data_IF_872967711083
#
_entry.id   IF_872967711083
#
_cell.length_a   1.000
_cell.length_b   1.000
_cell.length_c   1.000
_cell.angle_alpha   90.00
_cell.angle_beta   90.00
_cell.angle_gamma   90.00
#
_symmetry.space_group_name_H-M   'P 1'
#
loop_
_entity.id
_entity.type
_entity.pdbx_description
1 polymer ?
#
# COMPACT_ATOMS: atom_id res chain seq x y z
N UNK A 1 -42.47 -40.35 -11.88
CA UNK A 1 -41.21 -39.41 -11.56
C UNK A 1 -41.76 -38.19 -12.02
N UNK A 2 -42.15 -37.68 -10.60
CA UNK A 2 -42.07 -35.79 -10.96
C UNK A 2 -41.59 -35.27 -9.61
N UNK A 3 -40.84 -34.88 -9.92
CA UNK A 3 -39.55 -34.24 -8.13
C UNK A 3 -40.51 -33.05 -8.17
N UNK A 4 -41.12 -32.58 -7.34
CA UNK A 4 -41.52 -31.64 -6.59
C UNK A 4 -40.26 -30.55 -5.85
N UNK A 5 -39.66 -29.52 -6.31
CA UNK A 5 -38.66 -29.64 -5.69
C UNK A 5 -39.23 -28.36 -4.41
N UNK A 6 -39.11 -28.85 -3.90
CA UNK A 6 -39.93 -27.61 -2.29
C UNK A 6 -38.78 -27.18 -1.49
N UNK A 7 -38.25 -25.89 -1.71
CA UNK A 7 -37.33 -24.45 -1.31
C UNK A 7 -37.36 -24.68 -0.07
N UNK A 8 -36.37 -24.86 1.06
CA UNK A 8 -36.55 -24.50 2.31
C UNK A 8 -36.82 -23.31 2.73
N UNK A 9 -37.23 -23.26 3.36
CA UNK A 9 -37.63 -22.18 4.15
C UNK A 9 -36.78 -21.66 5.24
N UNK A 10 -36.11 -20.24 4.94
CA UNK A 10 -34.51 -20.06 6.38
C UNK A 10 -35.34 -19.27 7.30
N UNK A 11 -35.28 -19.32 8.65
CA UNK A 11 -35.99 -18.67 9.80
C UNK A 11 -34.68 -17.80 9.74
N UNK A 12 -34.12 -17.16 10.02
CA UNK A 12 -34.02 -15.81 10.47
C UNK A 12 -34.36 -15.43 11.78
N UNK A 13 -34.58 -15.57 12.75
CA UNK A 13 -34.79 -15.31 14.15
C UNK A 13 -33.74 -15.01 15.09
N UNK A 14 -33.46 -13.83 15.50
CA UNK A 14 -33.10 -13.41 16.74
C UNK A 14 -32.31 -14.28 17.88
N UNK A 15 -30.70 -14.22 17.71
CA UNK A 15 -29.91 -13.91 19.23
C UNK A 15 -30.21 -12.44 19.80
N UNK A 16 -31.07 -12.92 21.13
CA UNK A 16 -31.10 -12.08 21.91
C UNK A 16 -29.60 -11.95 22.50
N UNK A 17 -29.08 -11.20 22.75
CA UNK A 17 -27.98 -10.50 23.61
C UNK A 17 -28.71 -9.19 24.49
N UNK A 18 -28.67 -9.95 25.65
CA UNK A 18 -29.27 -8.57 26.60
C UNK A 18 -27.77 -8.05 27.25
N UNK A 19 -27.93 -6.58 26.58
CA UNK A 19 -26.78 -6.18 27.91
C UNK A 19 -27.02 -6.40 29.36
N UNK A 20 -26.29 -6.80 29.98
CA UNK A 20 -26.56 -6.56 31.75
C UNK A 20 -26.45 -5.54 32.42
N UNK A 21 -26.93 -4.73 32.93
CA UNK A 21 -26.90 -3.50 33.85
C UNK A 21 -25.72 -3.71 34.89
N UNK A 22 -24.87 -2.83 34.94
CA UNK A 22 -23.99 -2.51 36.10
C UNK A 22 -23.42 -0.88 35.63
N UNK A 23 -23.61 -0.55 37.18
CA UNK A 23 -23.78 0.91 37.23
C UNK A 23 -22.47 1.86 37.80
N UNK A 24 -22.50 2.74 37.83
CA UNK A 24 -21.37 3.47 38.59
C UNK A 24 -19.72 4.07 38.46
N UNK A 25 -19.63 4.86 37.72
CA UNK A 25 -19.07 6.08 38.12
C UNK A 25 -19.33 6.89 37.56
N UNK A 26 -19.36 8.30 38.39
CA UNK A 26 -19.44 9.49 37.52
C UNK A 26 -18.07 10.29 37.57
N UNK A 27 -17.80 10.98 36.26
CA UNK A 27 -16.66 11.79 36.38
C UNK A 27 -17.49 13.09 34.96
N UNK A 28 -17.16 14.63 34.94
CA UNK A 28 -17.84 14.94 34.47
C UNK A 28 -16.44 15.91 33.72
N UNK A 29 -16.02 15.73 32.79
CA UNK A 29 -14.64 16.57 32.07
C UNK A 29 -15.56 17.88 31.32
N UNK A 30 -15.04 18.62 30.95
CA UNK A 30 -15.34 19.78 30.48
C UNK A 30 -15.73 19.78 29.14
N UNK A 31 -16.94 20.13 29.12
CA UNK A 31 -18.27 20.42 27.50
C UNK A 31 -17.24 21.36 27.00
N UNK A 32 -16.13 20.85 25.91
CA UNK A 32 -15.36 21.53 25.03
C UNK A 32 -16.50 20.98 23.61
N UNK A 33 -17.44 22.29 23.60
CA UNK A 33 -18.52 21.82 22.17
C UNK A 33 -17.31 21.53 20.97
N UNK A 34 -16.83 20.93 20.73
CA UNK A 34 -16.61 20.42 19.66
C UNK A 34 -17.87 20.19 18.76
N UNK A 35 -18.11 21.10 17.63
CA UNK A 35 -19.17 20.90 16.34
C UNK A 35 -18.69 19.64 15.70
N UNK A 36 -19.17 18.30 16.64
CA UNK A 36 -18.90 17.44 15.61
C UNK A 36 -19.88 17.65 14.10
N UNK A 37 -19.25 18.26 13.31
CA UNK A 37 -19.43 18.05 12.18
C UNK A 37 -19.91 16.55 11.95
N UNK A 38 -21.71 16.25 11.52
CA UNK A 38 -21.56 14.65 11.10
C UNK A 38 -21.01 14.87 10.05
N UNK A 39 -20.52 13.22 9.88
CA UNK A 39 -19.53 13.08 8.90
C UNK A 39 -20.38 13.61 7.37
N UNK A 40 -19.85 14.67 7.02
CA UNK A 40 -20.06 14.87 5.71
C UNK A 40 -20.55 13.60 4.68
N UNK A 41 -21.74 13.08 4.62
CA UNK A 41 -21.52 12.46 2.99
C UNK A 41 -20.85 13.06 1.86
N UNK A 42 -19.81 12.16 1.23
CA UNK A 42 -19.31 12.72 0.50
C UNK A 42 -20.35 13.56 -0.50
N UNK A 43 -19.82 14.28 -1.49
CA UNK A 43 -20.89 15.16 -2.42
C UNK A 43 -21.26 14.15 -3.72
N UNK A 44 -19.89 12.99 -3.82
CA UNK A 44 -20.36 12.14 -4.90
C UNK A 44 -20.98 10.94 -4.53
N UNK A 45 -21.15 10.62 -3.23
CA UNK A 45 -21.79 9.60 -2.45
C UNK A 45 -23.69 10.12 -2.80
N UNK A 46 -23.83 11.53 -1.91
CA UNK A 46 -24.59 12.17 -2.21
C UNK A 46 -25.13 12.01 -3.78
N UNK A 47 -24.57 12.12 -4.77
CA UNK A 47 -24.83 12.47 -6.13
C UNK A 47 -25.10 11.13 -6.61
N UNK A 48 -24.56 9.67 -5.71
CA UNK A 48 -24.79 8.63 -6.29
C UNK A 48 -25.79 8.25 -6.35
N UNK A 49 -26.18 8.69 -4.48
CA UNK A 49 -27.57 7.66 -4.10
C UNK A 49 -28.99 8.93 -4.66
N UNK A 50 -28.59 10.48 -5.18
CA UNK A 50 -30.13 10.61 -5.95
C UNK A 50 -30.24 10.57 -7.34
N UNK A 51 -28.98 9.86 -8.02
CA UNK A 51 -28.65 9.53 -9.40
C UNK A 51 -29.89 8.10 -9.21
N UNK A 52 -29.13 7.48 -8.37
CA UNK A 52 -30.10 5.70 -8.32
C UNK A 52 -31.56 6.13 -7.74
N UNK A 53 -31.85 6.69 -6.86
CA UNK A 53 -33.00 7.50 -6.32
C UNK A 53 -33.89 7.63 -7.68
N UNK A 54 -33.48 8.67 -8.30
CA UNK A 54 -34.34 9.10 -9.62
C UNK A 54 -34.49 7.79 -10.26
N UNK A 55 -33.56 6.93 -10.76
CA UNK A 55 -33.24 6.08 -11.78
C UNK A 55 -34.43 4.43 -11.29
N UNK A 56 -34.59 4.30 -9.98
CA UNK A 56 -35.48 3.74 -9.73
C UNK A 56 -37.03 4.32 -9.84
N UNK A 57 -36.89 5.42 -9.62
CA UNK A 57 -38.34 6.66 -9.64
C UNK A 57 -38.96 6.55 -11.03
N UNK A 58 -37.81 5.99 -12.06
CA UNK A 58 -38.31 6.21 -13.18
C UNK A 58 -38.58 5.10 -13.86
N UNK A 59 -37.82 3.73 -12.93
CA UNK A 59 -38.30 2.43 -13.63
C UNK A 59 -39.13 1.83 -13.23
N UNK A 60 -39.66 2.37 -12.01
CA UNK A 60 -40.90 1.91 -11.53
C UNK A 60 -42.26 2.78 -11.34
N UNK A 61 -42.15 3.70 -12.05
CA UNK A 61 -43.13 3.96 -12.64
C UNK A 61 -44.03 3.65 -13.44
N UNK A 62 -44.99 3.50 -12.22
CA UNK A 62 -46.14 2.09 -12.67
C UNK A 62 -46.93 3.05 -14.05
N UNK A 63 -47.71 2.00 -14.32
CA UNK A 63 -48.85 2.52 -14.86
C UNK A 63 -49.82 3.15 -13.68
N UNK A 64 -50.92 4.22 -14.73
CA UNK A 64 -52.18 4.60 -14.21
C UNK A 64 -53.27 3.58 -13.82
N UNK A 65 -54.18 3.81 -13.40
CA UNK A 65 -55.25 2.82 -12.68
C UNK A 65 -55.99 2.66 -13.99
N UNK A 66 -56.62 3.37 -14.70
CA UNK A 66 -57.17 3.58 -16.41
C UNK A 66 -56.15 2.56 -17.22
N UNK A 67 -55.12 2.67 -17.40
CA UNK A 67 -54.13 2.22 -17.85
C UNK A 67 -54.00 0.68 -17.53
N UNK A 68 -53.85 0.31 -16.22
CA UNK A 68 -53.70 -0.65 -15.69
C UNK A 68 -55.43 -1.69 -15.72
N UNK A 69 -56.52 -1.16 -15.89
CA UNK A 69 -57.42 -1.50 -16.41
C UNK A 69 -57.74 -2.05 -17.83
N UNK A 70 -57.00 -1.36 -18.40
CA UNK A 70 -57.06 -1.50 -20.26
C UNK A 70 -56.16 -2.41 -20.28
N UNK A 71 -55.64 -3.19 -19.56
CA UNK A 71 -54.75 -4.74 -19.44
C UNK A 71 -55.48 -5.71 -19.24
N UNK A 72 -56.92 -5.33 -18.64
CA UNK A 72 -57.61 -6.58 -17.81
C UNK A 72 -59.12 -6.23 -18.34
N UNK A 73 -59.84 -6.13 -19.67
CA UNK A 73 -61.02 -5.39 -19.84
C UNK A 73 -61.77 -7.18 -19.73
N UNK A 74 -61.83 -8.03 -19.57
CA UNK A 74 -62.51 -8.62 -19.23
C UNK A 74 -62.52 -9.21 -17.46
N UNK A 75 -62.21 -8.54 -16.75
CA UNK A 75 -61.83 -8.74 -15.19
C UNK A 75 -63.11 -8.24 -14.77
N UNK A 76 -64.06 -8.45 -13.68
CA UNK A 76 -64.66 -8.27 -12.92
C UNK A 76 -63.76 -6.81 -11.75
N UNK A 77 -65.32 -5.27 -11.54
CA UNK A 77 -64.66 -4.35 -11.59
C UNK A 77 -63.84 -5.12 -9.60
N UNK A 78 -64.61 -5.45 -9.20
CA UNK A 78 -64.18 -5.81 -7.72
C UNK A 78 -62.88 -6.46 -7.79
N UNK A 79 -63.11 -7.63 -8.63
CA UNK A 79 -61.35 -8.18 -8.63
C UNK A 79 -60.10 -7.30 -9.58
N UNK A 80 -60.89 -6.31 -10.23
CA UNK A 80 -59.52 -5.62 -10.67
C UNK A 80 -58.93 -4.43 -9.83
N UNK A 81 -60.41 -4.07 -8.45
CA UNK A 81 -59.59 -3.40 -7.45
C UNK A 81 -58.78 -4.14 -6.83
N UNK A 82 -58.65 -5.34 -6.66
CA UNK A 82 -57.77 -6.48 -5.59
C UNK A 82 -56.91 -5.80 -6.25
N UNK A 83 -56.42 -6.47 -7.63
CA UNK A 83 -55.63 -6.75 -8.25
C UNK A 83 -54.27 -5.39 -8.26
N UNK A 84 -54.97 -4.52 -8.12
CA UNK A 84 -54.76 -2.46 -8.34
C UNK A 84 -53.92 -2.40 -7.23
N UNK A 85 -54.57 -2.89 -6.03
CA UNK A 85 -54.19 -2.84 -4.91
C UNK A 85 -52.49 -3.64 -4.79
N UNK A 86 -52.74 -5.09 -5.08
CA UNK A 86 -51.48 -5.80 -5.46
C UNK A 86 -50.74 -5.28 -5.86
N UNK A 87 -50.49 -4.77 -7.50
CA UNK A 87 -49.74 -4.06 -7.85
C UNK A 87 -49.06 -2.81 -7.59
N UNK A 88 -50.09 -2.29 -6.74
CA UNK A 88 -49.29 -0.97 -5.84
C UNK A 88 -48.06 -1.50 -5.04
N UNK A 89 -48.69 -2.15 -3.98
CA UNK A 89 -47.98 -3.16 -2.82
C UNK A 89 -46.92 -3.57 -3.72
N UNK A 90 -46.79 -4.66 -4.44
CA UNK A 90 -45.65 -4.95 -5.69
C UNK A 90 -44.68 -3.88 -5.83
N UNK A 91 -44.99 -2.98 -6.68
CA UNK A 91 -44.03 -1.56 -6.99
C UNK A 91 -43.58 -0.73 -5.48
N UNK A 92 -44.48 -0.95 -4.41
CA UNK A 92 -43.87 -0.11 -3.17
C UNK A 92 -42.96 -1.21 -2.76
N UNK A 93 -42.98 -2.37 -2.31
CA UNK A 93 -42.23 -3.23 -1.97
C UNK A 93 -41.21 -3.68 -2.70
N UNK A 94 -40.86 -3.76 -3.87
CA UNK A 94 -39.77 -3.62 -4.77
C UNK A 94 -39.02 -2.42 -4.62
N UNK A 95 -39.24 -1.17 -4.75
CA UNK A 95 -38.54 -0.04 -4.11
C UNK A 95 -38.24 -0.33 -2.74
N UNK A 96 -38.28 -0.52 -2.30
CA UNK A 96 -38.10 -0.40 -0.69
C UNK A 96 -36.97 -1.75 -0.39
N UNK A 97 -36.65 -2.96 -1.26
CA UNK A 97 -36.38 -3.83 -1.18
C UNK A 97 -34.87 -3.34 -2.16
N UNK A 98 -35.16 -2.80 -3.08
CA UNK A 98 -34.30 -2.37 -4.25
C UNK A 98 -32.89 -0.78 -3.39
N UNK A 99 -33.94 -0.07 -2.86
CA UNK A 99 -33.21 0.90 -2.34
C UNK A 99 -32.42 0.40 -0.90
N UNK A 100 -32.98 -0.79 0.17
CA UNK A 100 -32.24 -1.68 0.72
C UNK A 100 -31.20 -2.59 0.45
N UNK A 101 -31.30 -3.13 -1.04
CA UNK A 101 -29.99 -3.48 -1.21
C UNK A 101 -29.13 -2.80 -1.99
N UNK A 102 -29.35 -1.58 -2.26
CA UNK A 102 -28.48 -0.50 -2.42
C UNK A 102 -27.19 -0.29 -1.29
N UNK A 103 -27.91 0.17 -0.20
CA UNK A 103 -27.38 0.29 1.28
C UNK A 103 -26.98 -0.59 1.50
N UNK A 104 -27.57 -1.81 1.70
CA UNK A 104 -26.29 -3.29 1.72
C UNK A 104 -24.92 -3.11 1.07
N UNK A 105 -25.38 -3.33 -0.33
CA UNK A 105 -24.31 -2.88 -1.28
C UNK A 105 -23.27 -1.70 -1.03
N UNK A 106 -23.52 -0.56 -0.98
CA UNK A 106 -22.75 0.20 -0.48
C UNK A 106 -21.90 -0.17 0.71
N UNK A 107 -22.67 -0.77 2.13
CA UNK A 107 -21.85 -0.80 3.21
C UNK A 107 -20.73 -2.44 2.92
N UNK A 108 -20.95 -3.43 1.80
CA UNK A 108 -20.24 -4.56 1.97
C UNK A 108 -19.03 -3.89 1.29
N UNK A 109 -19.29 -3.60 0.18
CA UNK A 109 -18.02 -2.53 -0.92
C UNK A 109 -17.39 -1.04 0.20
N UNK A 110 -18.12 -1.08 0.96
CA UNK A 110 -17.38 0.20 1.48
C UNK A 110 -17.14 1.13 0.46
N UNK A 111 -18.37 1.53 -0.31
CA UNK A 111 -18.15 2.35 -1.22
C UNK A 111 -17.88 3.59 -0.77
N UNK A 112 -18.89 4.08 0.16
CA UNK A 112 -18.52 5.54 0.80
C UNK A 112 -17.42 5.83 1.19
N UNK A 113 -16.62 4.94 1.86
CA UNK A 113 -15.32 5.29 1.78
C UNK A 113 -14.00 5.65 0.89
N UNK A 114 -14.12 4.64 -0.47
CA UNK A 114 -13.89 4.76 -1.82
C UNK A 114 -14.11 5.76 -2.50
N UNK A 115 -15.46 6.41 -2.36
CA UNK A 115 -15.87 7.62 -2.82
C UNK A 115 -15.20 8.74 -2.33
N UNK A 116 -15.08 8.90 -1.06
CA UNK A 116 -14.74 10.04 0.09
C UNK A 116 -12.88 9.90 -0.37
N UNK A 117 -12.28 8.79 -0.37
CA UNK A 117 -11.00 8.53 -0.99
C UNK A 117 -10.41 9.00 -2.21
N UNK A 118 -11.49 9.05 -3.21
CA UNK A 118 -11.34 9.97 -4.47
C UNK A 118 -11.42 11.09 -4.45
N UNK A 119 -12.30 12.16 -3.22
CA UNK A 119 -12.84 13.19 -3.06
C UNK A 119 -11.81 13.70 -2.86
N UNK A 120 -10.95 13.16 -1.56
CA UNK A 120 -9.67 13.77 -1.23
C UNK A 120 -8.22 13.59 -1.81
N UNK A 121 -8.18 12.36 -3.06
CA UNK A 121 -7.31 12.57 -3.46
C UNK A 121 -7.61 13.21 -5.31
N UNK A 122 -8.70 13.87 -5.67
CA UNK A 122 -9.03 14.77 -6.31
C UNK A 122 -8.84 16.02 -5.77
N UNK A 123 -9.39 16.26 -4.44
CA UNK A 123 -9.13 17.56 -4.06
C UNK A 123 -6.99 17.92 -4.04
N UNK A 124 -6.53 16.86 -3.01
CA UNK A 124 -5.19 17.30 -3.02
C UNK A 124 -4.52 17.11 -4.92
N UNK A 125 -5.46 17.65 -5.58
CA UNK A 125 -4.32 17.09 -7.14
C UNK A 125 -5.16 18.54 -7.67
N UNK A 126 -5.90 19.08 -6.90
CA UNK A 126 -6.51 20.51 -7.79
C UNK A 126 -7.73 20.34 -8.63
N UNK A 127 -7.89 18.90 -8.53
CA UNK A 127 -8.78 18.20 -9.70
C UNK A 127 -9.80 18.85 -8.96
N UNK A 128 -10.35 19.97 -9.11
CA UNK A 128 -12.02 20.84 -8.78
C UNK A 128 -12.96 19.79 -9.81
N UNK A 129 -13.95 19.41 -9.21
CA UNK A 129 -14.92 18.66 -10.17
C UNK A 129 -15.87 20.18 -10.86
N UNK A 130 -15.39 21.34 -10.94
CA UNK A 130 -16.13 22.37 -11.88
C UNK A 130 -15.83 21.73 -13.22
N UNK A 131 -16.93 21.74 -14.20
CA UNK A 131 -17.19 21.77 -15.29
C UNK A 131 -16.35 22.68 -16.56
N UNK A 132 -15.48 23.80 -15.28
CA UNK A 132 -14.92 24.46 -16.44
C UNK A 132 -13.55 24.44 -16.02
N UNK A 133 -13.54 23.62 -14.88
CA UNK A 133 -11.49 23.34 -14.97
C UNK A 133 -11.45 22.73 -16.18
N UNK A 134 -10.41 23.01 -16.85
CA UNK A 134 -9.52 23.36 -18.14
C UNK A 134 -8.87 21.74 -17.86
N UNK A 135 -9.74 20.69 -18.50
CA UNK A 135 -9.28 19.65 -18.87
C UNK A 135 -8.13 19.52 -19.28
N UNK A 136 -6.98 19.32 -18.19
CA UNK A 136 -5.98 19.04 -18.71
C UNK A 136 -5.64 17.72 -19.22
N UNK A 137 -5.18 17.70 -20.56
CA UNK A 137 -5.40 16.21 -21.31
C UNK A 137 -4.89 15.14 -20.94
N UNK A 138 -5.76 13.98 -20.74
CA UNK A 138 -5.49 12.70 -19.95
C UNK A 138 -3.98 11.91 -20.44
N UNK A 139 -3.66 11.95 -21.45
CA UNK A 139 -2.65 11.99 -22.30
C UNK A 139 -1.43 12.16 -21.34
N UNK A 140 -1.37 13.48 -20.76
CA UNK A 140 0.02 13.11 -20.25
C UNK A 140 0.33 12.97 -18.52
N UNK A 141 -0.89 12.18 -17.67
CA UNK A 141 -1.33 12.42 -16.55
C UNK A 141 -0.37 11.12 -15.84
N UNK A 142 -0.52 9.70 -16.86
CA UNK A 142 0.15 8.48 -16.11
C UNK A 142 1.83 8.23 -16.16
N UNK A 143 1.63 8.87 -17.67
CA UNK A 143 3.08 8.95 -18.06
C UNK A 143 4.24 9.72 -17.42
N UNK A 144 3.19 11.03 -17.11
CA UNK A 144 4.17 11.98 -16.15
C UNK A 144 4.16 11.30 -14.56
N UNK A 145 3.49 10.99 -13.92
CA UNK A 145 3.78 10.15 -12.77
C UNK A 145 4.83 9.11 -12.91
N UNK A 146 4.40 8.09 -13.60
CA UNK A 146 5.36 7.13 -13.73
C UNK A 146 6.93 7.84 -14.11
N UNK A 147 6.83 8.25 -14.90
CA UNK A 147 7.92 8.97 -14.93
C UNK A 147 8.52 10.26 -13.98
N UNK A 148 7.57 10.58 -12.85
CA UNK A 148 8.40 11.30 -11.49
C UNK A 148 8.68 10.24 -10.63
N UNK A 149 7.96 8.99 -10.31
CA UNK A 149 8.15 8.16 -9.47
C UNK A 149 9.66 7.07 -10.31
N UNK A 150 9.78 6.87 -11.50
CA UNK A 150 10.93 6.50 -12.06
C UNK A 150 12.30 7.41 -11.40
N UNK A 151 12.20 8.61 -12.02
CA UNK A 151 12.85 9.59 -11.40
C UNK A 151 13.60 10.12 -9.95
N UNK A 152 12.25 9.81 -9.08
CA UNK A 152 12.51 9.61 -7.79
C UNK A 152 13.41 8.35 -7.23
N UNK A 153 13.08 7.39 -8.26
CA UNK A 153 13.85 5.87 -7.65
C UNK A 153 14.90 6.13 -8.30
N UNK A 154 15.80 6.95 -9.10
CA UNK A 154 17.35 6.55 -10.16
C UNK A 154 17.49 7.36 -8.82
N UNK A 155 17.01 9.06 -8.32
CA UNK A 155 17.56 9.73 -7.10
C UNK A 155 18.57 8.65 -6.25
N UNK A 156 17.45 8.47 -5.61
CA UNK A 156 17.56 7.31 -4.17
C UNK A 156 18.63 6.17 -4.72
N UNK A 157 18.94 5.73 -5.72
CA UNK A 157 19.75 4.39 -6.41
C UNK A 157 21.13 4.91 -6.50
N UNK A 158 21.27 6.79 -7.20
CA UNK A 158 22.30 7.46 -6.92
C UNK A 158 22.87 7.87 -6.08
N UNK A 159 21.99 8.28 -4.60
CA UNK A 159 22.62 8.64 -3.47
C UNK A 159 23.27 7.08 -2.73
N UNK A 160 22.87 6.29 -3.06
CA UNK A 160 22.98 4.81 -2.64
C UNK A 160 24.10 4.20 -3.02
N UNK A 161 24.38 5.11 -4.45
CA UNK A 161 25.73 4.03 -5.18
C UNK A 161 26.94 5.07 -4.58
N UNK A 162 26.81 6.37 -4.21
CA UNK A 162 27.71 6.95 -4.03
C UNK A 162 27.85 7.05 -2.73
N UNK A 163 26.87 6.78 -2.06
CA UNK A 163 27.22 6.21 -0.62
C UNK A 163 28.29 4.90 -0.04
N UNK A 164 28.49 3.63 -1.16
CA UNK A 164 28.36 2.60 -1.58
C UNK A 164 30.31 3.03 -1.67
N UNK A 165 30.14 3.91 -2.83
CA UNK A 165 31.49 4.42 -3.42
C UNK A 165 32.68 5.47 -2.01
N UNK A 166 31.52 6.08 -1.68
CA UNK A 166 32.76 6.78 -0.52
C UNK A 166 32.88 5.51 0.84
N UNK A 167 32.12 5.05 1.06
CA UNK A 167 32.60 3.59 2.18
C UNK A 167 33.29 2.67 1.24
N UNK A 168 33.95 2.44 0.39
CA UNK A 168 34.45 1.44 -0.82
C UNK A 168 36.16 2.63 -0.75
N UNK A 169 36.02 3.88 -0.98
CA UNK A 169 37.00 4.60 -1.05
C UNK A 169 38.02 4.88 0.44
N UNK A 170 37.11 4.81 1.38
CA UNK A 170 37.72 5.09 2.65
C UNK A 170 38.09 3.63 3.23
N UNK A 171 37.81 2.70 3.02
CA UNK A 171 38.09 1.21 3.12
C UNK A 171 39.78 1.07 2.66
N UNK A 172 39.81 1.42 1.12
CA UNK A 172 41.09 1.32 0.26
C UNK A 172 42.27 2.81 0.66
N UNK A 173 41.61 3.18 1.26
CA UNK A 173 42.46 4.27 1.74
C UNK A 173 43.12 3.53 3.16
N UNK A 174 42.61 3.28 3.67
CA UNK A 174 42.30 2.15 4.91
C UNK A 174 43.60 1.47 5.16
N UNK A 175 43.33 0.34 3.90
CA UNK A 175 43.81 -0.39 3.68
C UNK A 175 45.41 -0.56 2.91
N UNK A 176 45.43 0.89 2.21
CA UNK A 176 46.82 1.19 1.61
C UNK A 176 47.92 1.70 2.61
N UNK A 177 47.32 2.64 3.81
CA UNK A 177 47.87 3.08 5.21
C UNK A 177 48.02 1.98 5.81
N UNK A 178 47.47 0.84 5.78
CA UNK A 178 47.86 -0.40 6.38
C UNK A 178 49.06 -0.82 5.86
N UNK A 179 48.98 -1.39 4.23
CA UNK A 179 50.03 -1.75 3.79
C UNK A 179 51.43 -0.88 3.96
N UNK A 180 50.84 0.30 3.74
CA UNK A 180 52.24 1.25 3.75
C UNK A 180 53.06 1.55 5.17
N UNK A 181 52.14 0.83 6.27
CA UNK A 181 53.01 0.62 7.70
C UNK A 181 53.77 -0.35 7.99
N UNK A 182 52.97 -1.76 7.26
CA UNK A 182 53.76 -3.23 7.44
C UNK A 182 55.08 -3.24 6.12
N UNK A 183 54.70 -2.34 5.45
CA UNK A 183 56.29 -1.86 4.26
C UNK A 183 57.19 -1.88 5.37
N UNK A 184 57.18 -0.85 5.90
CA UNK A 184 57.89 0.21 7.07
C UNK A 184 58.23 -0.55 7.68
N UNK A 185 57.90 -1.50 8.38
CA UNK A 185 58.27 -2.36 9.41
C UNK A 185 58.86 -3.23 8.48
N UNK A 186 58.34 -4.03 7.70
CA UNK A 186 59.46 -4.98 6.78
C UNK A 186 61.16 -4.36 6.65
N UNK A 187 61.03 -3.64 6.22
CA UNK A 187 62.44 -2.28 5.62
C UNK A 187 63.07 -2.34 7.31
N UNK A 188 62.49 -2.21 8.38
CA UNK A 188 63.38 -1.53 9.75
C UNK A 188 63.77 -3.10 10.03
N UNK A 189 63.01 -3.96 10.18
CA UNK A 189 63.45 -5.26 10.22
C UNK A 189 64.57 -5.82 9.61
N UNK A 190 64.23 -5.72 8.17
CA UNK A 190 65.28 -5.81 6.85
C UNK A 190 66.84 -5.50 7.08
N UNK A 191 66.68 -4.28 7.44
CA UNK A 191 67.88 -3.22 7.90
C UNK A 191 68.33 -3.90 9.18
N UNK A 192 67.66 -4.06 10.42
CA UNK A 192 68.27 -4.90 11.23
C UNK A 192 68.82 -5.99 11.39
N UNK A 193 68.36 -6.81 10.14
CA UNK A 193 69.20 -7.95 9.95
C UNK A 193 70.07 -8.35 9.09
N UNK A 194 70.56 -7.29 8.22
CA UNK A 194 71.30 -7.08 7.15
C UNK A 194 72.98 -6.69 7.96
N UNK A 195 73.18 -5.98 9.27
CA UNK A 195 74.64 -6.46 9.73
C UNK A 195 74.60 -7.88 10.06
N UNK A 196 73.51 -8.70 10.89
CA UNK A 196 73.58 -9.77 11.09
C UNK A 196 74.01 -10.59 9.70
N UNK A 197 73.56 -10.69 8.94
CA UNK A 197 74.13 -11.37 7.40
C UNK A 197 75.62 -11.19 7.40
N UNK A 198 75.70 -10.06 7.25
CA UNK A 198 77.34 -9.77 6.80
C UNK A 198 78.32 -10.13 7.82
N UNK A 199 77.80 -10.06 9.17
CA UNK A 199 78.73 -11.05 10.14
C UNK A 199 79.07 -12.68 9.86
N UNK A 200 77.87 -13.03 9.36
CA UNK A 200 77.81 -14.86 8.97
C UNK A 200 78.84 -14.84 7.70
N UNK A 201 78.54 -13.95 7.10
CA UNK A 201 79.74 -13.79 5.59
C UNK A 201 80.67 -13.76 5.98
N UNK A 202 81.29 -13.09 6.90
CA UNK A 202 82.71 -12.90 7.63
C UNK A 202 83.58 -13.91 8.26
N UNK A 203 82.36 -14.35 8.89
CA UNK A 203 82.52 -15.17 9.87
C UNK A 203 83.13 -16.76 8.91
N UNK A 204 81.95 -16.91 7.33
CA UNK A 204 82.13 -17.90 6.54
C UNK A 204 83.50 -17.94 5.77
N UNK A 205 83.63 -16.57 5.69
CA UNK A 205 85.07 -16.12 4.80
C UNK A 205 86.24 -16.68 5.70
N UNK A 206 86.46 -16.32 6.97
CA UNK A 206 87.32 -16.30 7.71
C UNK A 206 87.48 -17.91 8.24
N UNK A 207 86.41 -18.41 8.27
CA UNK A 207 86.63 -20.30 8.48
C UNK A 207 87.77 -20.67 6.81
N UNK A 208 86.63 -20.50 5.63
CA UNK A 208 87.58 -20.25 4.45
C UNK A 208 88.68 -20.85 4.61
N UNK A 209 89.18 -19.34 4.91
CA UNK A 209 90.55 -18.77 5.07
C UNK A 209 91.65 -19.61 6.07
N UNK A 210 90.92 -20.06 7.16
CA UNK A 210 91.70 -20.74 8.30
C UNK A 210 91.94 -22.19 7.55
N UNK A 211 90.52 -22.82 6.72
CA UNK A 211 90.85 -24.23 6.46
C UNK A 211 91.91 -24.10 5.06
N UNK A 212 91.78 -22.74 4.43
CA UNK A 212 93.18 -22.98 3.36
C UNK A 212 94.74 -22.57 3.87
N UNK A 213 94.79 -21.77 5.07
CA UNK A 213 95.98 -21.76 5.96
C UNK A 213 97.03 -23.28 6.50
N UNK A 214 95.24 -23.82 7.28
CA UNK A 214 95.58 -25.24 7.50
C UNK A 214 96.18 -26.32 6.38
N UNK A 215 95.96 -25.95 4.80
CA UNK A 215 96.08 -27.20 4.21
C UNK A 215 97.56 -26.18 3.62
N UNK A 216 98.19 -25.09 3.50
CA UNK A 216 99.20 -24.66 3.28
C UNK A 216 100.35 -25.52 4.34
N UNK A 217 100.33 -25.38 5.63
CA UNK A 217 101.15 -25.43 6.54
C UNK A 217 101.17 -27.11 6.49
N UNK A 218 100.38 -27.81 5.82
CA UNK A 218 100.44 -29.26 6.19
C UNK A 218 101.08 -29.79 4.76
N UNK A 219 101.49 -28.92 3.43
CA UNK A 219 101.91 -29.47 2.73
C UNK A 219 103.41 -28.43 2.53
N UNK A 220 104.26 -28.02 3.85
CA UNK A 220 105.34 -26.85 3.94
C UNK A 220 105.76 -28.26 4.91
N UNK A 221 105.12 -29.02 5.63
CA UNK A 221 105.80 -30.12 6.67
C UNK A 221 106.14 -31.44 6.06
#
# INVERSE_FOLDING_TARGET
DTTLYVLPFIPLLRKCLTPTRSEMQQSTPPRTASKQCAPRQGRRVSALADAYGRTIKHALRGADEEQFAECFPNIQPELLEILWQGYRQVLHGSRVHIESDFDAICEETALTDKLHQLEELCEAQGVSDDPHARSLSGEDRPTRAVRAALHAARRAEAEQLESILARAAARREALEAQLAARVAELELRANALRPLAALDTNVSRACLAWESHKLQAAAEA
#
